data_IF_640790881951
#
_entry.id   IF_640790881951
#
_cell.length_a   1.000
_cell.length_b   1.000
_cell.length_c   1.000
_cell.angle_alpha   90.00
_cell.angle_beta   90.00
_cell.angle_gamma   90.00
#
_symmetry.space_group_name_H-M   'P 1'
#
loop_
_entity.id
_entity.type
_entity.pdbx_description
1 polymer ?
#
# COMPACT_ATOMS: atom_id res chain seq x y z
N UNK A 1 -1.35 -20.95 -2.78
CA UNK A 1 -1.39 -20.59 -3.75
C UNK A 1 -2.05 -19.32 -4.21
N UNK A 2 -1.15 -18.05 -3.18
CA UNK A 2 -1.95 -16.95 -3.66
C UNK A 2 -1.93 -16.09 -4.71
N UNK A 3 -2.77 -15.81 -4.91
CA UNK A 3 -2.68 -14.63 -5.77
C UNK A 3 -2.73 -15.21 -7.67
N UNK A 4 -3.12 -16.52 -7.56
CA UNK A 4 -3.21 -16.29 -9.62
C UNK A 4 -4.32 -16.35 -9.60
N UNK A 5 -5.15 -16.15 -8.85
CA UNK A 5 -6.89 -15.80 -9.78
C UNK A 5 -7.37 -14.24 -10.00
N UNK A 6 -6.48 -13.15 -9.64
CA UNK A 6 -6.64 -11.79 -9.24
C UNK A 6 -5.91 -11.22 -10.53
N UNK A 7 -4.94 -11.45 -10.95
CA UNK A 7 -3.47 -11.01 -11.57
C UNK A 7 -3.69 -11.93 -13.54
N UNK A 8 -4.69 -12.54 -13.62
CA UNK A 8 -3.89 -13.00 -14.72
C UNK A 8 -5.20 -12.67 -16.08
N UNK A 9 -5.42 -11.57 -16.36
CA UNK A 9 -6.36 -10.97 -17.82
C UNK A 9 -5.16 -10.61 -18.66
N UNK A 10 -5.08 -10.95 -19.98
CA UNK A 10 -4.15 -11.20 -21.05
C UNK A 10 -3.86 -9.46 -21.17
N UNK A 11 -3.13 -8.92 -20.65
CA UNK A 11 -2.87 -7.14 -20.76
C UNK A 11 -1.13 -7.16 -20.41
N UNK A 12 -0.78 -6.80 -22.07
CA UNK A 12 1.25 -6.42 -21.71
C UNK A 12 0.94 -5.20 -20.36
N UNK A 13 0.37 -5.10 -19.90
CA UNK A 13 0.15 -3.49 -19.68
C UNK A 13 0.81 -3.78 -17.52
N UNK A 14 1.53 -2.72 -17.55
CA UNK A 14 1.33 -1.77 -16.15
C UNK A 14 0.55 -2.51 -15.50
N UNK A 15 -0.09 -3.29 -14.31
CA UNK A 15 -0.94 -3.21 -13.11
C UNK A 15 -0.20 -3.20 -11.79
N UNK A 16 -0.55 -2.06 -11.46
CA UNK A 16 -0.20 -1.23 -9.98
C UNK A 16 -0.91 -2.27 -9.28
N UNK A 17 -1.55 -3.25 -9.19
CA UNK A 17 -2.41 -4.26 -7.85
C UNK A 17 -1.39 -5.38 -7.99
N UNK A 18 -0.84 -6.00 -9.04
CA UNK A 18 0.30 -6.95 -9.10
C UNK A 18 1.60 -6.29 -8.33
N UNK A 19 1.87 -4.99 -8.60
CA UNK A 19 3.08 -4.73 -8.20
C UNK A 19 3.17 -4.48 -6.30
N UNK A 20 2.17 -3.54 -6.25
CA UNK A 20 1.34 -3.62 -5.02
C UNK A 20 1.49 -4.65 -4.50
N UNK A 21 1.30 -5.88 -5.02
CA UNK A 21 0.77 -7.07 -4.16
C UNK A 21 2.20 -7.95 -4.13
N UNK A 22 3.00 -7.86 -5.45
CA UNK A 22 4.36 -8.08 -5.38
C UNK A 22 5.15 -7.51 -3.83
N UNK A 23 5.69 -6.24 -3.86
CA UNK A 23 5.87 -5.58 -3.38
C UNK A 23 5.80 -5.86 -0.87
N UNK A 24 4.21 -6.46 -1.43
CA UNK A 24 3.84 -6.50 -0.24
C UNK A 24 4.26 -8.28 0.22
N UNK A 25 4.38 -8.90 -0.92
CA UNK A 25 4.83 -10.43 -0.45
C UNK A 25 6.39 -10.43 -0.16
N UNK A 26 7.16 -9.54 -1.02
CA UNK A 26 8.36 -9.32 -0.63
C UNK A 26 8.71 -8.60 1.10
N UNK A 27 7.94 -7.66 1.39
CA UNK A 27 7.93 -7.41 2.84
C UNK A 27 7.49 -8.18 3.97
N UNK A 28 7.04 -9.00 3.55
CA UNK A 28 6.23 -9.96 4.42
C UNK A 28 7.20 -11.45 4.42
N UNK A 29 8.18 -11.16 3.54
CA UNK A 29 9.21 -11.88 4.02
C UNK A 29 10.10 -12.09 5.35
N UNK A 30 9.34 -10.56 5.83
CA UNK A 30 10.21 -10.91 6.96
C UNK A 30 9.28 -11.28 8.27
N UNK A 31 9.83 -12.34 9.06
CA UNK A 31 9.00 -13.19 9.78
C UNK A 31 7.70 -12.62 10.71
N UNK A 32 8.40 -12.03 11.28
CA UNK A 32 8.17 -10.46 12.45
C UNK A 32 6.76 -10.10 12.09
N UNK A 33 6.50 -9.61 10.88
CA UNK A 33 5.05 -9.16 10.21
C UNK A 33 4.36 -10.13 9.62
N UNK A 34 4.55 -11.03 9.36
CA UNK A 34 4.17 -12.31 8.90
C UNK A 34 3.14 -13.28 9.83
N UNK A 35 3.76 -13.53 10.73
CA UNK A 35 3.11 -13.55 12.04
C UNK A 35 1.86 -12.67 13.10
N UNK A 36 2.50 -11.38 12.78
CA UNK A 36 1.36 -10.74 13.22
C UNK A 36 -0.24 -10.75 12.12
N UNK A 37 -0.06 -10.75 10.86
CA UNK A 37 -0.79 -10.85 9.94
C UNK A 37 -1.62 -11.64 9.94
N UNK A 38 -0.83 -13.26 10.20
CA UNK A 38 -1.55 -14.80 10.37
C UNK A 38 -2.23 -14.92 11.76
N UNK A 39 -1.70 -14.03 12.52
CA UNK A 39 -2.06 -14.17 14.05
C UNK A 39 -3.73 -13.95 14.05
N UNK A 40 -3.64 -12.29 12.73
CA UNK A 40 -5.14 -11.56 13.15
C UNK A 40 -5.94 -12.18 11.87
N UNK A 41 -5.41 -12.71 10.78
CA UNK A 41 -6.00 -12.88 10.01
C UNK A 41 -6.65 -14.72 11.06
N UNK A 42 -6.05 -15.22 11.55
CA UNK A 42 -6.64 -16.50 12.33
C UNK A 42 -8.02 -16.18 13.12
N UNK A 43 -7.15 -14.87 14.06
CA UNK A 43 -8.39 -14.60 15.16
C UNK A 43 -10.01 -14.14 14.70
N UNK A 44 -10.06 -13.41 13.28
CA UNK A 44 -10.87 -12.96 12.66
C UNK A 44 -11.33 -13.46 11.85
N UNK A 45 -11.02 -13.96 11.06
CA UNK A 45 -11.38 -15.32 9.64
C UNK A 45 -11.56 -16.64 10.20
N UNK A 46 -10.73 -17.40 11.08
CA UNK A 46 -10.43 -18.72 11.55
C UNK A 46 -9.84 -19.32 9.90
N UNK A 47 -9.81 -20.33 10.46
CA UNK A 47 -8.87 -21.82 8.96
C UNK A 47 -10.09 -22.18 8.09
N UNK A 48 -11.48 -21.93 8.18
CA UNK A 48 -12.08 -22.90 7.57
C UNK A 48 -12.72 -22.15 6.81
N UNK A 49 -12.50 -20.75 6.59
CA UNK A 49 -13.01 -20.11 4.95
C UNK A 49 -12.07 -19.13 4.85
N UNK A 50 -12.45 -18.33 3.76
CA UNK A 50 -11.32 -17.48 2.38
C UNK A 50 -12.05 -15.81 3.66
N UNK A 51 -11.18 -15.06 3.92
CA UNK A 51 -11.48 -13.39 4.02
C UNK A 51 -12.65 -12.79 2.70
N UNK A 52 -13.63 -12.49 3.58
CA UNK A 52 -14.81 -11.48 2.68
C UNK A 52 -14.38 -9.93 3.18
N UNK A 53 -15.25 -9.59 2.08
CA UNK A 53 -15.47 -7.30 2.73
C UNK A 53 -15.51 -7.18 3.86
N UNK A 54 -16.56 -8.15 4.54
CA UNK A 54 -17.02 -7.71 6.05
C UNK A 54 -15.95 -7.76 6.89
N UNK A 55 -14.94 -8.40 6.59
CA UNK A 55 -13.93 -8.77 7.51
C UNK A 55 -13.01 -7.63 7.37
N UNK A 56 -12.85 -7.27 6.84
CA UNK A 56 -11.90 -6.00 6.01
C UNK A 56 -11.96 -5.52 7.67
N UNK A 57 -12.69 -4.38 8.26
CA UNK A 57 -12.96 -3.86 9.08
C UNK A 57 -12.05 -4.04 9.98
N UNK A 58 -12.29 -4.99 10.02
CA UNK A 58 -11.21 -5.53 11.53
C UNK A 58 -9.99 -6.47 11.65
N UNK A 59 -9.49 -5.90 10.48
CA UNK A 59 -8.15 -6.42 10.23
C UNK A 59 -7.12 -5.28 9.91
N UNK A 60 -7.34 -4.46 11.00
CA UNK A 60 -6.18 -3.18 11.23
C UNK A 60 -4.72 -3.62 11.32
N UNK A 61 -4.22 -4.48 11.66
CA UNK A 61 -3.17 -4.74 11.07
C UNK A 61 -2.28 -4.98 9.62
N UNK A 62 -3.38 -5.75 9.19
CA UNK A 62 -3.26 -6.04 7.66
C UNK A 62 -3.17 -4.55 6.93
N UNK A 63 -4.26 -3.78 7.29
CA UNK A 63 -4.97 -2.37 6.63
C UNK A 63 -2.90 -1.40 6.62
N UNK A 64 -2.53 -1.42 7.93
CA UNK A 64 -1.33 -0.45 8.41
C UNK A 64 0.05 -1.49 7.16
N UNK A 65 -0.27 -2.73 7.14
CA UNK A 65 0.74 -3.37 6.45
C UNK A 65 0.54 -2.64 4.49
N UNK A 66 -0.85 -2.81 3.75
CA UNK A 66 -1.21 -2.45 3.11
C UNK A 66 -0.60 -0.81 2.82
N UNK A 67 -0.68 -0.17 3.68
CA UNK A 67 -0.30 1.42 3.88
C UNK A 67 1.02 1.53 3.74
N UNK A 68 1.96 1.17 4.97
CA UNK A 68 3.13 0.65 4.53
C UNK A 68 3.69 0.14 3.39
N UNK A 69 3.33 -0.60 2.76
CA UNK A 69 3.63 -0.89 1.60
C UNK A 69 3.27 0.11 0.31
N UNK A 70 2.36 0.70 0.32
CA UNK A 70 1.90 2.14 -0.75
C UNK A 70 2.87 2.78 -0.20
N UNK A 71 3.40 3.17 0.69
CA UNK A 71 4.20 4.42 1.02
C UNK A 71 5.88 3.69 0.77
N UNK A 72 6.32 2.75 1.21
CA UNK A 72 7.86 2.43 0.25
C UNK A 72 7.89 2.02 -1.25
N UNK A 73 6.84 1.27 -1.51
CA UNK A 73 6.60 0.77 -3.17
C UNK A 73 5.51 1.66 -3.61
N UNK A 74 5.69 2.59 -3.93
CA UNK A 74 4.07 3.54 -4.08
C UNK A 74 3.93 2.98 -6.54
N UNK A 75 2.97 2.01 -6.52
CA UNK A 75 2.97 1.54 -7.50
C UNK A 75 3.36 2.86 -8.81
N UNK A 76 2.84 3.82 -8.70
CA UNK A 76 3.42 5.11 -9.71
C UNK A 76 4.35 5.99 -9.58
N UNK A 77 5.02 5.62 -8.90
CA UNK A 77 6.43 6.59 -7.72
C UNK A 77 6.64 7.96 -8.57
N UNK A 78 6.10 8.04 -9.85
CA UNK A 78 6.38 9.82 -10.48
C UNK A 78 4.84 10.16 -10.90
N UNK A 79 3.72 9.12 -10.08
CA UNK A 79 2.28 9.19 -10.32
C UNK A 79 2.13 9.29 -12.36
N UNK A 80 0.79 9.80 -12.51
CA UNK A 80 0.30 9.77 -13.82
C UNK A 80 0.68 11.26 -14.45
N UNK A 81 1.81 10.97 -15.92
CA UNK A 81 1.68 12.83 -15.78
C UNK A 81 0.58 13.82 -15.92
N UNK A 82 0.68 14.99 -15.69
CA UNK A 82 -0.27 16.07 -15.60
C UNK A 82 0.50 17.45 -16.66
N UNK A 83 -0.69 17.71 -17.64
CA UNK A 83 -0.80 19.13 -18.22
C UNK A 83 -1.21 20.30 -17.85
N UNK A 84 -0.33 21.38 -17.82
CA UNK A 84 -0.90 22.79 -17.31
C UNK A 84 -1.89 23.06 -18.31
N UNK A 85 -2.93 22.83 -17.80
CA UNK A 85 -4.12 24.08 -18.68
C UNK A 85 -3.83 25.22 -18.99
N UNK A 86 -3.28 25.80 -18.53
CA UNK A 86 -3.04 27.40 -18.71
C UNK A 86 -1.65 27.71 -18.09
N UNK A 87 -0.75 28.65 -18.60
CA UNK A 87 0.49 28.94 -17.91
C UNK A 87 0.34 29.66 -16.39
N UNK A 88 0.87 29.22 -15.21
CA UNK A 88 0.92 29.32 -13.80
C UNK A 88 2.18 29.61 -12.87
N UNK A 89 1.82 30.02 -12.18
CA UNK A 89 3.29 30.00 -11.43
C UNK A 89 3.20 29.60 -9.86
N UNK A 90 4.39 28.42 -9.68
CA UNK A 90 4.48 27.66 -8.67
C UNK A 90 5.41 28.20 -7.76
N UNK A 91 5.61 28.16 -6.76
CA UNK A 91 6.99 28.44 -5.71
C UNK A 91 7.75 30.15 -6.81
N UNK A 92 7.23 31.27 -6.94
CA UNK A 92 7.69 31.72 -8.37
C UNK A 92 8.55 31.09 -9.45
N UNK A 93 8.07 30.20 -9.52
CA UNK A 93 8.37 29.51 -10.99
C UNK A 93 7.15 29.86 -11.73
N UNK A 94 7.65 29.77 -12.72
CA UNK A 94 6.82 30.13 -13.91
C UNK A 94 6.60 29.03 -15.04
N UNK A 95 5.61 28.19 -15.05
CA UNK A 95 4.94 26.82 -15.44
C UNK A 95 4.30 27.39 -17.01
N UNK A 96 4.71 26.61 -18.19
CA UNK A 96 4.32 27.65 -19.31
C UNK A 96 2.45 26.76 -19.60
N UNK A 97 1.92 26.94 -20.26
CA UNK A 97 0.86 26.13 -20.80
C UNK A 97 1.45 24.85 -21.03
N UNK A 98 0.71 23.84 -21.32
CA UNK A 98 0.86 22.22 -21.42
C UNK A 98 2.02 21.64 -21.22
N UNK A 99 2.82 22.42 -20.10
CA UNK A 99 4.06 22.07 -19.68
C UNK A 99 3.36 20.72 -18.62
N UNK A 100 4.21 19.17 -19.28
CA UNK A 100 4.22 18.03 -18.48
C UNK A 100 4.57 18.28 -17.17
N UNK A 101 3.77 18.09 -16.25
CA UNK A 101 3.92 18.15 -14.60
C UNK A 101 3.78 16.64 -14.41
N UNK A 102 5.03 15.69 -13.30
CA UNK A 102 5.41 14.81 -12.61
C UNK A 102 5.73 14.93 -11.04
N UNK A 103 4.64 14.33 -10.33
CA UNK A 103 4.76 14.10 -8.91
C UNK A 103 5.42 12.95 -9.03
N UNK A 104 6.68 13.31 -7.16
CA UNK A 104 7.31 12.37 -7.40
C UNK A 104 7.20 12.20 -6.12
N UNK A 105 6.14 10.56 -6.03
CA UNK A 105 5.38 9.86 -4.86
C UNK A 105 6.47 9.25 -4.12
N UNK A 106 7.33 8.85 -4.63
CA UNK A 106 8.50 7.97 -4.23
C UNK A 106 9.50 8.51 -3.03
N UNK A 107 9.87 10.07 -4.36
CA UNK A 107 10.12 11.23 -2.90
C UNK A 107 9.94 11.59 -1.71
N UNK A 108 8.66 12.04 -1.90
CA UNK A 108 7.45 12.56 -1.11
C UNK A 108 7.20 11.41 0.14
N UNK A 109 7.27 10.17 -0.04
CA UNK A 109 7.48 9.39 0.96
C UNK A 109 8.67 8.82 1.60
N UNK A 110 9.91 9.73 1.18
CA UNK A 110 11.09 9.29 2.02
C UNK A 110 11.47 10.55 2.05
N UNK A 111 11.14 11.89 2.21
CA UNK A 111 11.71 13.05 2.98
C UNK A 111 11.54 12.92 4.25
N UNK A 112 13.15 13.34 4.80
CA UNK A 112 13.55 12.74 6.12
C UNK A 112 13.00 14.57 6.95
N UNK A 113 12.27 14.82 6.74
CA UNK A 113 11.67 16.02 6.92
C UNK A 113 10.27 15.45 8.03
N UNK A 114 9.87 14.92 7.33
CA UNK A 114 8.08 14.04 7.51
C UNK A 114 8.32 12.23 7.90
N UNK A 115 9.61 11.81 7.63
CA UNK A 115 9.36 10.18 7.78
C UNK A 115 10.70 9.74 8.34
N UNK A 116 10.81 9.34 9.81
CA UNK A 116 11.79 8.80 10.20
C UNK A 116 11.85 7.01 9.79
N UNK A 117 13.13 6.61 9.87
CA UNK A 117 13.86 5.26 9.24
C UNK A 117 13.00 4.84 7.84
N UNK A 118 13.38 5.77 6.93
CA UNK A 118 12.89 6.04 5.65
C UNK A 118 12.79 4.69 4.63
N UNK A 119 13.71 3.42 4.86
CA UNK A 119 13.95 2.15 4.59
C UNK A 119 13.46 1.11 5.30
N UNK A 120 12.85 1.41 6.51
CA UNK A 120 12.38 -0.15 7.17
C UNK A 120 11.55 -0.24 7.20
N UNK A 121 10.54 -1.34 7.10
CA UNK A 121 9.36 -1.51 6.58
C UNK A 121 8.68 -1.50 7.97
N UNK A 122 7.90 -0.41 8.32
CA UNK A 122 7.17 -0.55 9.71
C UNK A 122 6.16 -0.16 9.78
N UNK A 123 4.76 -1.07 9.38
CA UNK A 123 3.60 -0.79 9.27
C UNK A 123 3.17 -0.26 11.17
N UNK A 124 3.75 -0.54 11.91
CA UNK A 124 3.51 -0.18 13.29
C UNK A 124 3.63 1.59 13.42
N UNK A 125 4.36 2.18 12.14
CA UNK A 125 3.73 3.86 12.17
C UNK A 125 2.55 4.22 11.94
N UNK A 126 1.80 3.33 11.27
CA UNK A 126 0.36 3.64 11.09
C UNK A 126 -0.72 3.49 11.91
N UNK A 127 -0.31 2.38 12.87
CA UNK A 127 -1.09 0.98 13.97
C UNK A 127 -1.57 2.55 15.08
N UNK A 128 -2.00 1.64 16.02
CA UNK A 128 -2.84 2.65 17.26
C UNK A 128 -1.11 2.67 17.76
N UNK A 129 -1.01 3.71 18.51
CA UNK A 129 -0.43 4.54 18.56
C UNK A 129 1.03 5.08 18.47
N UNK A 130 0.87 4.71 16.34
CA UNK A 130 1.81 5.25 15.70
C UNK A 130 2.18 6.39 15.05
N UNK A 131 3.56 7.54 15.00
CA UNK A 131 3.74 8.63 14.96
C UNK A 131 2.80 9.05 13.89
N UNK A 132 2.16 8.09 12.72
CA UNK A 132 1.61 8.65 11.73
C UNK A 132 0.15 7.84 11.61
N UNK A 133 -0.66 7.84 12.82
CA UNK A 133 -1.94 7.21 12.53
C UNK A 133 -2.88 8.42 11.71
N UNK A 134 -3.24 9.26 11.65
CA UNK A 134 -3.65 9.90 11.30
C UNK A 134 -3.33 10.30 9.91
N UNK A 135 -2.89 9.63 9.54
CA UNK A 135 -2.48 9.99 8.05
C UNK A 135 -2.82 9.36 6.96
N UNK A 136 -3.76 9.79 5.82
CA UNK A 136 -4.50 8.82 4.79
C UNK A 136 -3.90 8.90 3.74
N UNK A 137 -4.61 7.52 2.96
CA UNK A 137 -4.16 7.08 1.45
C UNK A 137 -5.07 8.19 0.42
N UNK A 138 -6.03 8.65 1.07
CA UNK A 138 -7.59 9.69 0.87
C UNK A 138 -7.09 11.05 -0.33
N UNK A 139 -5.64 11.07 -0.20
CA UNK A 139 -5.13 12.90 -0.72
C UNK A 139 -5.69 13.45 0.24
N UNK A 140 -5.63 13.38 1.29
CA UNK A 140 -5.56 14.43 1.97
C UNK A 140 -4.38 14.76 3.01
N UNK A 141 -3.74 13.88 3.15
CA UNK A 141 -2.13 14.42 3.26
C UNK A 141 -1.61 14.10 2.24
N UNK A 142 -0.26 15.19 2.25
CA UNK A 142 0.49 15.29 1.27
C UNK A 142 1.76 14.54 1.29
N UNK A 143 1.70 14.08 2.22
CA UNK A 143 3.29 13.31 3.06
C UNK A 143 2.93 11.78 2.51
N UNK A 144 1.71 11.24 1.76
CA UNK A 144 1.13 10.01 1.67
C UNK A 144 0.59 9.70 0.39
N UNK A 145 1.02 10.21 -1.47
CA UNK A 145 0.07 9.93 -1.96
C UNK A 145 0.18 8.87 -2.89
N UNK A 146 -0.32 7.58 -2.51
CA UNK A 146 0.10 6.70 -3.58
C UNK A 146 -1.10 6.69 -4.75
N UNK A 147 -1.70 7.54 -4.41
CA UNK A 147 -3.52 7.65 -5.43
C UNK A 147 -3.38 8.46 -6.00
N UNK A 148 -2.36 9.32 -5.48
CA UNK A 148 -2.41 11.08 -5.84
C UNK A 148 -3.77 11.66 -4.83
N UNK A 149 -3.64 12.79 -5.92
CA UNK A 149 -4.55 13.59 -5.18
C UNK A 149 -5.45 14.58 -5.71
N UNK A 150 -6.09 15.40 -5.46
CA UNK A 150 -7.35 16.20 -6.28
C UNK A 150 -8.39 15.51 -7.23
N UNK A 151 -8.66 16.70 -8.50
CA UNK A 151 -9.70 16.12 -9.39
C UNK A 151 -9.39 14.67 -10.69
N UNK A 152 -8.49 14.38 -9.80
CA UNK A 152 -7.65 13.15 -10.91
C UNK A 152 -6.86 12.01 -10.37
N UNK A 153 -6.97 12.04 -8.72
CA UNK A 153 -7.09 11.52 -7.77
C UNK A 153 -7.48 9.53 -8.29
N UNK A 154 -6.97 8.65 -7.94
CA UNK A 154 -7.31 7.05 -8.49
C UNK A 154 -8.59 6.80 -8.04
N UNK A 155 -9.14 6.51 -9.35
CA UNK A 155 -10.86 5.99 -9.19
C UNK A 155 -10.79 5.12 -8.99
N UNK A 156 -9.79 4.07 -9.39
CA UNK A 156 -9.91 3.09 -8.36
C UNK A 156 -9.16 2.55 -7.22
N UNK A 157 -9.07 3.49 -6.26
CA UNK A 157 -8.65 3.73 -5.20
C UNK A 157 -9.18 2.51 -3.65
N UNK A 158 -10.80 2.81 -3.90
CA UNK A 158 -11.19 1.74 -3.15
C UNK A 158 -11.85 0.25 -3.63
N UNK A 159 -11.02 0.12 -4.97
CA UNK A 159 -11.14 -1.65 -5.05
C UNK A 159 -9.81 -1.59 -4.75
N UNK A 160 -8.59 -1.00 -4.49
CA UNK A 160 -7.41 -1.26 -4.61
C UNK A 160 -6.81 -1.74 -3.53
N UNK A 161 -7.96 -0.93 -2.33
CA UNK A 161 -7.67 -0.92 -0.79
C UNK A 161 -8.39 -2.16 -0.73
N UNK A 162 -9.43 -3.06 -1.14
CA UNK A 162 -10.01 -4.12 -1.04
C UNK A 162 -9.30 -5.35 -1.58
N UNK A 163 -9.07 -5.00 -3.13
CA UNK A 163 -8.57 -6.08 -3.03
C UNK A 163 -7.60 -6.72 -3.14
N UNK A 164 -6.59 -5.90 -2.22
CA UNK A 164 -5.19 -6.23 -2.05
C UNK A 164 -5.86 -7.44 -0.47
N UNK A 165 -5.98 -6.94 0.74
CA UNK A 165 -6.28 -7.77 1.69
C UNK A 165 -7.21 -8.87 1.60
N UNK A 166 -7.72 -8.74 0.56
CA UNK A 166 -8.80 -9.58 0.47
C UNK A 166 -7.96 -10.86 -0.38
N UNK A 167 -6.77 -10.77 -0.90
CA UNK A 167 -6.23 -11.56 -1.58
C UNK A 167 -5.20 -12.41 -0.69
N UNK A 168 -5.54 -11.80 0.58
CA UNK A 168 -4.91 -12.84 2.26
C UNK A 168 -5.81 -13.45 2.53
N UNK A 169 -5.32 -14.59 2.50
CA UNK A 169 -6.13 -15.85 3.65
C UNK A 169 -5.38 -16.59 4.62
N UNK A 170 -5.74 -16.94 5.72
CA UNK A 170 -5.45 -17.86 7.05
C UNK A 170 -4.89 -19.16 6.02
N UNK A 171 -3.78 -19.55 5.68
CA UNK A 171 -3.20 -21.01 5.61
C UNK A 171 -2.52 -22.14 6.44
N UNK A 172 -3.21 -23.17 6.49
CA UNK A 172 -2.38 -23.68 7.38
C UNK A 172 -1.24 -24.57 7.50
N UNK A 173 -0.62 -24.39 6.74
CA UNK A 173 0.99 -24.91 6.06
C UNK A 173 1.94 -23.81 6.27
N UNK A 174 1.55 -22.19 6.31
CA UNK A 174 1.86 -20.93 5.85
C UNK A 174 2.27 -20.76 7.95
N UNK A 175 0.89 -20.45 8.67
CA UNK A 175 1.45 -20.81 9.58
C UNK A 175 2.24 -21.71 10.71
N UNK A 176 2.08 -22.85 10.30
CA UNK A 176 3.50 -24.01 11.22
C UNK A 176 4.69 -23.97 10.63
N UNK A 177 4.76 -23.21 9.34
CA UNK A 177 6.49 -22.62 8.68
C UNK A 177 6.89 -21.37 9.52
N UNK A 178 6.42 -20.47 9.56
CA UNK A 178 6.41 -19.34 10.11
C UNK A 178 6.15 -19.43 11.94
N UNK A 179 5.48 -20.15 12.18
CA UNK A 179 5.75 -20.45 13.97
C UNK A 179 7.17 -20.95 13.96
N UNK A 180 7.56 -22.58 13.45
CA UNK A 180 8.34 -23.00 13.30
C UNK A 180 9.68 -22.08 13.36
N UNK A 181 10.06 -21.17 12.41
CA UNK A 181 10.98 -20.28 12.14
C UNK A 181 11.69 -19.28 13.23
N UNK A 182 10.29 -19.07 14.19
CA UNK A 182 10.69 -18.11 15.09
C UNK A 182 10.56 -19.05 16.70
N UNK A 183 10.76 -20.13 16.77
CA UNK A 183 11.22 -21.35 17.92
C UNK A 183 12.56 -21.10 17.49
N UNK A 184 13.74 -21.07 18.69
CA UNK A 184 14.89 -21.59 18.24
C UNK A 184 15.32 -23.04 17.85
#
# INVERSE_FOLDING_TARGET
>A
MIGRRLFNDNISSFDPMADEFKSMMLELMNPRIMVQVQQELNIVVGQDRLVTELDLPHLPYLQVVVKETLHLHPPTPLSLPRLAKNSCEIFNYHIPKSATLLINVWAIGRDLKEWLDLLEFKPERFFLDGEKVDVDVKGNNFELLPFGVGRKICVGMSLGLKAIPLSFHPHPRLSQHVYSSLTP
#
